data_IF_384744242758
#
_entry.id   IF_384744242758
#
_cell.length_a   1.000
_cell.length_b   1.000
_cell.length_c   1.000
_cell.angle_alpha   90.00
_cell.angle_beta   90.00
_cell.angle_gamma   90.00
#
_symmetry.space_group_name_H-M   'P 1'
#
loop_
_entity.id
_entity.type
_entity.pdbx_description
1 polymer ?
#
# COMPACT_ATOMS: atom_id res chain seq x y z
N UNK A 1 20.89 -16.70 12.38
CA UNK A 1 20.39 -15.76 11.65
C UNK A 1 20.80 -14.26 12.30
N UNK A 2 20.90 -13.42 11.24
CA UNK A 2 21.11 -12.52 11.31
C UNK A 2 19.67 -11.29 11.08
N UNK A 3 19.22 -10.61 12.11
CA UNK A 3 18.17 -9.66 11.94
C UNK A 3 18.79 -8.67 11.52
N UNK A 4 18.15 -8.72 10.24
CA UNK A 4 18.54 -7.63 9.26
C UNK A 4 17.94 -6.34 10.03
N UNK A 5 18.84 -5.41 10.38
CA UNK A 5 18.14 -3.83 10.93
C UNK A 5 17.52 -3.58 9.53
N UNK A 6 16.28 -3.53 9.39
CA UNK A 6 15.16 -3.17 8.72
C UNK A 6 15.80 -1.46 8.35
N UNK A 7 16.33 -0.76 7.55
CA UNK A 7 16.54 0.38 7.21
C UNK A 7 15.33 1.38 7.17
N UNK A 8 15.11 1.87 8.11
CA UNK A 8 13.92 3.03 7.89
C UNK A 8 13.70 3.88 6.40
N UNK A 9 14.99 3.73 6.07
CA UNK A 9 15.38 4.90 4.61
C UNK A 9 14.37 3.79 3.53
N UNK A 10 15.19 2.85 3.94
CA UNK A 10 14.69 1.44 2.49
C UNK A 10 13.18 1.87 2.82
N UNK A 11 12.04 1.51 3.72
CA UNK A 11 11.20 1.43 3.73
C UNK A 11 10.34 2.17 3.17
N UNK A 12 10.65 3.85 3.75
CA UNK A 12 10.53 4.72 3.59
C UNK A 12 10.10 5.67 2.02
N UNK A 13 11.68 4.75 1.47
CA UNK A 13 11.71 5.39 -0.32
C UNK A 13 10.83 3.83 -0.91
N UNK A 14 10.66 2.96 -0.88
CA UNK A 14 9.94 1.83 -0.96
C UNK A 14 8.60 2.69 -0.96
N UNK A 15 7.86 2.61 -0.04
CA UNK A 15 6.58 3.60 -0.05
C UNK A 15 6.15 4.17 -0.84
N UNK A 16 7.38 5.59 -0.74
CA UNK A 16 7.29 6.68 -1.76
C UNK A 16 7.15 6.57 -2.89
N UNK A 17 7.72 5.35 -3.94
CA UNK A 17 7.50 5.03 -5.12
C UNK A 17 6.50 4.04 -5.32
N UNK A 18 5.98 3.21 -4.30
CA UNK A 18 4.64 2.34 -4.65
C UNK A 18 3.67 3.72 -4.58
N UNK A 19 3.02 4.72 -3.63
CA UNK A 19 2.52 5.71 -3.88
C UNK A 19 2.43 6.62 -4.82
N UNK A 20 3.34 6.49 -5.69
CA UNK A 20 3.97 7.13 -6.61
C UNK A 20 3.14 6.29 -7.82
N UNK A 21 3.25 4.97 -8.28
CA UNK A 21 2.88 3.86 -9.04
C UNK A 21 1.58 3.97 -8.77
N UNK A 22 0.75 4.07 -7.75
CA UNK A 22 -1.05 4.23 -7.17
C UNK A 22 -1.32 5.27 -8.13
N UNK A 23 -0.95 6.56 -8.20
CA UNK A 23 -0.95 7.51 -8.87
C UNK A 23 -1.64 7.71 -10.06
N UNK A 24 -0.41 7.08 -10.40
CA UNK A 24 -0.12 6.84 -11.91
C UNK A 24 -1.10 5.37 -12.31
N UNK A 25 -1.85 4.84 -11.92
CA UNK A 25 -2.35 3.43 -12.49
C UNK A 25 -4.07 4.15 -11.55
N UNK A 26 -4.57 5.29 -11.35
CA UNK A 26 -5.20 6.16 -11.35
C UNK A 26 -5.45 7.01 -12.52
N UNK A 27 -4.53 7.67 -12.83
CA UNK A 27 -4.76 8.42 -14.24
C UNK A 27 -4.39 8.40 -15.38
N UNK A 28 -3.85 6.83 -15.01
CA UNK A 28 -4.22 5.41 -16.26
C UNK A 28 -5.17 4.99 -16.43
N UNK A 29 -5.98 4.65 -15.57
CA UNK A 29 -7.66 4.22 -15.51
C UNK A 29 -8.42 5.53 -16.28
N UNK A 30 -8.23 6.79 -15.51
CA UNK A 30 -8.65 7.71 -16.11
C UNK A 30 -8.98 8.26 -17.63
N UNK A 31 -7.48 8.40 -17.20
CA UNK A 31 -7.21 8.27 -18.96
C UNK A 31 -8.03 7.28 -20.25
N UNK A 32 -7.87 6.55 -20.36
CA UNK A 32 -8.58 4.97 -20.77
C UNK A 32 -10.07 5.48 -20.67
N UNK A 33 -10.39 5.56 -19.31
CA UNK A 33 -11.60 6.18 -19.50
C UNK A 33 -12.31 7.05 -20.19
N UNK A 34 -11.59 7.99 -20.46
CA UNK A 34 -11.73 9.13 -21.11
C UNK A 34 -11.80 9.09 -22.53
N UNK A 35 -10.54 8.16 -22.92
CA UNK A 35 -10.88 7.82 -23.88
C UNK A 35 -11.43 7.35 -24.83
N UNK A 36 -12.40 5.99 -24.29
CA UNK A 36 -13.22 5.05 -24.73
C UNK A 36 -14.68 5.62 -24.44
N UNK A 37 -15.32 6.39 -23.54
CA UNK A 37 -16.42 7.24 -23.54
C UNK A 37 -16.55 8.31 -23.89
N UNK A 38 -15.25 9.54 -24.21
CA UNK A 38 -15.73 10.71 -24.97
C UNK A 38 -15.75 12.03 -23.90
N UNK A 39 -16.29 11.54 -22.66
CA UNK A 39 -16.24 13.02 -21.31
C UNK A 39 -15.25 12.69 -21.02
N UNK A 40 -14.34 13.88 -21.10
CA UNK A 40 -13.03 13.61 -20.09
C UNK A 40 -13.46 14.35 -18.76
N UNK A 41 -14.12 15.22 -18.80
CA UNK A 41 -14.35 16.05 -17.34
C UNK A 41 -15.09 14.70 -16.18
N UNK A 42 -16.51 14.38 -16.79
CA UNK A 42 -16.84 13.88 -16.27
C UNK A 42 -16.08 12.56 -15.71
N UNK A 43 -15.71 11.66 -16.43
CA UNK A 43 -14.70 9.91 -16.38
C UNK A 43 -13.99 11.00 -15.45
N UNK A 44 -12.97 11.50 -15.31
CA UNK A 44 -11.98 11.86 -14.25
C UNK A 44 -12.49 12.08 -13.01
N UNK A 45 -13.80 12.67 -12.79
CA UNK A 45 -14.37 13.30 -11.92
C UNK A 45 -15.03 11.73 -11.12
N UNK A 46 -15.46 10.82 -11.79
CA UNK A 46 -16.25 9.78 -11.31
C UNK A 46 -15.20 9.02 -10.96
N UNK A 47 -14.08 8.47 -11.36
CA UNK A 47 -12.53 7.84 -11.43
C UNK A 47 -12.12 8.20 -10.15
N UNK A 48 -11.74 9.21 -9.67
CA UNK A 48 -11.39 10.16 -8.49
C UNK A 48 -11.92 9.95 -7.56
N UNK A 49 -13.42 10.52 -7.89
CA UNK A 49 -14.20 10.30 -6.51
C UNK A 49 -14.33 8.54 -5.75
N UNK A 50 -14.77 7.91 -6.89
CA UNK A 50 -14.56 6.61 -6.78
C UNK A 50 -13.93 5.81 -6.21
N UNK A 51 -12.64 6.17 -6.54
CA UNK A 51 -11.24 5.53 -5.97
C UNK A 51 -11.21 6.31 -4.70
N UNK A 52 -11.16 7.07 -4.27
CA UNK A 52 -11.10 7.99 -3.03
C UNK A 52 -12.04 7.28 -1.86
N UNK A 53 -13.03 6.98 -2.24
CA UNK A 53 -14.18 6.35 -1.38
C UNK A 53 -13.33 4.84 -1.41
N UNK A 54 -13.09 3.97 -2.57
CA UNK A 54 -12.72 2.78 -2.29
C UNK A 54 -11.46 2.84 -1.43
N UNK A 55 -10.64 3.81 -1.62
CA UNK A 55 -9.64 4.00 -0.69
C UNK A 55 -9.74 4.05 1.09
N UNK A 56 -10.83 4.69 1.28
CA UNK A 56 -11.43 4.79 2.37
C UNK A 56 -11.80 3.99 3.19
N UNK A 57 -12.61 2.96 2.08
CA UNK A 57 -13.11 1.14 2.79
C UNK A 57 -12.21 0.79 2.83
N UNK A 58 -10.98 0.40 2.06
CA UNK A 58 -9.65 0.20 2.11
C UNK A 58 -9.08 0.19 3.85
N UNK A 59 -8.54 1.65 3.69
CA UNK A 59 -8.24 1.68 4.79
C UNK A 59 -8.70 1.32 6.46
N UNK A 60 -10.64 1.42 6.05
CA UNK A 60 -11.24 0.86 7.03
C UNK A 60 -11.25 -0.65 7.30
N UNK A 61 -11.27 -1.37 5.66
CA UNK A 61 -10.69 -3.08 6.37
C UNK A 61 -9.15 -3.18 6.81
N UNK A 62 -8.32 -2.17 7.49
CA UNK A 62 -7.21 -2.77 7.70
C UNK A 62 -7.20 -2.94 9.05
N UNK A 63 -8.05 -2.22 9.62
CA UNK A 63 -8.34 -3.06 10.77
C UNK A 63 -8.71 -4.58 11.36
N UNK A 64 -9.33 -5.39 10.69
CA UNK A 64 -9.39 -6.32 10.54
C UNK A 64 -8.03 -7.20 10.83
N UNK A 65 -6.68 -6.70 9.69
CA UNK A 65 -5.74 -7.15 9.60
C UNK A 65 -5.03 -6.81 10.98
N UNK A 66 -4.17 -8.22 11.65
CA UNK A 66 -3.91 -8.06 13.16
C UNK A 66 -2.51 -8.66 12.92
N UNK A 67 -2.49 -9.44 12.37
CA UNK A 67 -1.28 -11.06 12.47
C UNK A 67 -1.00 -10.87 11.50
N UNK A 68 0.70 -11.13 11.02
CA UNK A 68 1.31 -11.10 9.74
C UNK A 68 1.42 -9.34 8.90
N UNK A 69 1.76 -8.64 9.73
CA UNK A 69 1.12 -7.50 8.96
C UNK A 69 2.46 -7.27 7.57
N UNK A 70 3.53 -7.61 7.57
CA UNK A 70 4.55 -7.73 6.89
C UNK A 70 3.99 -8.48 5.59
N UNK A 71 3.28 -9.58 5.73
CA UNK A 71 3.22 -10.68 4.58
C UNK A 71 2.08 -10.02 3.96
N UNK A 72 0.98 -9.67 4.89
CA UNK A 72 -0.33 -8.49 3.99
C UNK A 72 0.19 -7.44 3.51
N UNK A 73 1.07 -6.52 3.83
CA UNK A 73 1.42 -5.64 3.16
C UNK A 73 2.46 -5.82 1.67
N UNK A 74 2.87 -7.40 1.62
CA UNK A 74 3.23 -7.92 0.60
C UNK A 74 2.58 -8.31 -0.46
N UNK A 75 1.68 -9.02 -0.11
CA UNK A 75 0.44 -9.62 -0.67
C UNK A 75 -0.62 -8.47 -1.13
N UNK A 76 -0.74 -7.37 -0.82
CA UNK A 76 -1.25 -6.35 -1.10
C UNK A 76 -0.46 -5.53 -2.63
N UNK A 77 0.74 -5.51 -2.14
CA UNK A 77 1.51 -4.78 -3.08
C UNK A 77 1.59 -6.02 -4.34
N UNK A 78 1.62 -6.89 -4.43
CA UNK A 78 1.73 -7.75 -5.47
C UNK A 78 0.12 -7.82 -6.32
N UNK A 79 -0.74 -7.48 -5.51
CA UNK A 79 -2.05 -7.34 -5.93
C UNK A 79 -2.37 -6.01 -6.70
N UNK A 80 -1.91 -4.96 -5.96
CA UNK A 80 -2.28 -3.61 -7.00
C UNK A 80 -1.06 -3.86 -7.88
N UNK A 81 0.18 -4.12 -7.94
CA UNK A 81 0.99 -4.37 -9.27
C UNK A 81 0.26 -5.43 -10.24
N UNK A 82 -0.11 -6.49 -10.20
CA UNK A 82 -1.27 -7.27 -10.90
C UNK A 82 -2.36 -6.82 -11.54
N UNK A 83 -2.97 -6.18 -10.93
CA UNK A 83 -4.20 -5.61 -11.01
C UNK A 83 -3.85 -4.06 -11.94
N UNK A 84 -3.20 -2.97 -11.21
CA UNK A 84 -2.46 -1.77 -12.10
C UNK A 84 -2.35 -1.97 -13.32
N UNK A 85 -1.13 -3.19 -13.17
CA UNK A 85 -0.34 -2.96 -14.55
C UNK A 85 -1.47 -3.76 -15.32
N UNK A 86 -1.79 -4.25 -15.39
CA UNK A 86 -2.96 -4.85 -16.43
C UNK A 86 -3.85 -4.34 -16.57
N UNK A 87 -4.52 -3.20 -15.86
CA UNK A 87 -5.67 -2.46 -16.21
C UNK A 87 -6.21 -2.02 -17.52
N UNK A 88 -5.18 -1.16 -17.63
CA UNK A 88 -5.37 -0.57 -19.49
C UNK A 88 -5.75 -1.84 -20.39
N UNK A 89 -4.96 -3.20 -20.23
CA UNK A 89 -5.02 -4.24 -21.37
C UNK A 89 -6.41 -4.45 -21.03
N UNK A 90 -7.13 -4.79 -19.65
CA UNK A 90 -8.25 -5.19 -19.48
C UNK A 90 -9.52 -4.39 -19.51
N UNK A 91 -9.24 -3.03 -19.81
CA UNK A 91 -10.27 -2.27 -19.85
C UNK A 91 -10.33 -2.23 -21.89
N UNK A 92 -9.70 -1.99 -22.23
CA UNK A 92 -9.50 -2.51 -23.51
C UNK A 92 -10.30 -3.48 -24.42
N UNK A 93 -9.89 -5.07 -23.78
CA UNK A 93 -10.88 -6.25 -23.99
C UNK A 93 -11.84 -6.20 -23.73
N UNK A 94 -12.28 -5.54 -22.29
CA UNK A 94 -13.78 -5.41 -21.88
C UNK A 94 -14.63 -4.48 -22.86
N UNK A 95 -14.14 -3.18 -23.06
CA UNK A 95 -15.21 -2.72 -24.23
C UNK A 95 -14.83 -3.48 -25.69
N UNK A 96 -14.43 -4.27 -25.99
CA UNK A 96 -14.45 -5.29 -27.17
C UNK A 96 -15.30 -6.54 -27.28
N UNK A 97 -15.34 -6.63 -25.60
CA UNK A 97 -16.13 -8.28 -25.72
C UNK A 97 -17.17 -7.92 -24.67
N UNK A 98 -17.62 -6.86 -23.91
CA UNK A 98 -18.14 -6.86 -23.21
C UNK A 98 -19.21 -5.53 -23.09
N UNK A 99 -20.68 -5.72 -23.52
CA UNK A 99 -21.17 -4.78 -23.28
C UNK A 99 -21.71 -3.61 -22.22
N UNK A 100 -21.08 -4.34 -21.32
CA UNK A 100 -20.94 -3.29 -19.96
C UNK A 100 -19.48 -3.01 -19.18
N UNK A 101 -19.10 -2.36 -20.28
CA UNK A 101 -17.91 -1.80 -20.06
C UNK A 101 -17.56 -0.88 -18.93
N UNK A 102 -18.63 -0.36 -18.76
CA UNK A 102 -18.77 0.77 -17.71
C UNK A 102 -18.37 -0.11 -16.04
N UNK A 103 -19.21 -1.04 -16.18
CA UNK A 103 -19.20 -2.03 -14.83
C UNK A 103 -17.96 -2.94 -14.48
N UNK A 104 -16.86 -3.49 -15.37
CA UNK A 104 -16.15 -3.86 -15.44
C UNK A 104 -14.91 -2.28 -14.39
N UNK A 105 -15.00 -1.53 -15.29
CA UNK A 105 -14.52 -0.01 -15.39
C UNK A 105 -14.05 0.38 -13.41
N UNK A 106 -15.84 0.19 -13.15
CA UNK A 106 -15.95 0.68 -12.12
C UNK A 106 -15.38 -0.26 -11.07
N UNK A 107 -15.60 -1.80 -11.08
CA UNK A 107 -15.23 -2.61 -10.60
C UNK A 107 -13.59 -3.02 -10.27
N UNK A 108 -12.86 -2.28 -11.46
CA UNK A 108 -11.17 -2.36 -11.30
C UNK A 108 -11.01 -1.04 -10.24
N UNK A 109 -11.24 -0.10 -10.88
CA UNK A 109 -11.17 1.51 -9.67
C UNK A 109 -11.67 1.18 -8.20
N UNK A 110 -12.55 0.20 -7.98
CA UNK A 110 -12.98 -0.24 -6.52
C UNK A 110 -12.01 -0.94 -5.75
N UNK A 111 -11.69 -1.75 -6.80
CA UNK A 111 -10.68 -3.32 -6.22
C UNK A 111 -9.12 -2.34 -6.04
N UNK A 112 -8.71 -1.92 -6.92
CA UNK A 112 -7.33 -0.84 -6.94
C UNK A 112 -6.99 -0.27 -5.46
N UNK A 113 -8.47 0.46 -5.59
CA UNK A 113 -8.64 1.81 -4.60
C UNK A 113 -8.38 1.11 -3.35
N UNK A 114 -9.38 -0.05 -3.16
CA UNK A 114 -9.33 -0.81 -1.69
C UNK A 114 -7.84 -1.17 -1.46
N UNK A 115 -7.00 -1.85 -2.01
CA UNK A 115 -5.76 -2.52 -2.17
C UNK A 115 -4.46 -1.06 -1.89
N UNK A 116 -4.69 -0.16 -1.98
CA UNK A 116 -4.24 1.03 -1.95
C UNK A 116 -4.73 1.67 -0.56
N UNK A 117 -6.06 1.60 -0.10
CA UNK A 117 -5.65 2.42 1.06
C UNK A 117 -5.93 1.10 2.01
N UNK A 118 -5.45 0.08 1.95
CA UNK A 118 -5.05 -1.03 2.94
C UNK A 118 -3.89 -0.81 3.31
N UNK A 119 -3.31 -0.38 2.37
CA UNK A 119 -0.75 -0.02 2.11
C UNK A 119 -1.19 0.67 3.14
N UNK A 120 -1.51 2.16 3.54
CA UNK A 120 -1.28 3.20 4.41
C UNK A 120 -0.83 2.87 5.72
N UNK A 121 -2.47 1.82 6.46
CA UNK A 121 -2.42 1.77 7.59
C UNK A 121 -1.71 0.62 7.83
N UNK A 122 -1.18 -0.32 6.70
CA UNK A 122 -0.59 -1.43 7.49
C UNK A 122 0.66 -0.93 7.74
N UNK A 123 1.45 -0.17 6.51
CA UNK A 123 3.02 0.85 6.66
C UNK A 123 2.83 0.83 7.99
N UNK A 124 1.99 1.85 8.21
CA UNK A 124 2.12 2.94 9.64
C UNK A 124 2.60 1.80 10.70
N UNK A 125 1.45 0.77 10.89
CA UNK A 125 1.70 -0.52 11.91
C UNK A 125 3.09 -1.07 11.57
N UNK A 126 3.43 -1.22 11.09
CA UNK A 126 4.68 -2.05 10.53
C UNK A 126 5.56 -1.06 11.08
N UNK A 127 5.80 -0.05 11.03
CA UNK A 127 6.68 1.13 11.44
C UNK A 127 6.32 1.02 13.11
N UNK A 128 5.43 1.55 13.53
CA UNK A 128 5.21 1.43 14.97
C UNK A 128 6.12 0.46 15.51
N UNK A 129 5.67 -0.61 15.36
CA UNK A 129 6.03 -2.54 15.54
C UNK A 129 7.34 -2.57 15.81
N UNK A 130 8.05 -1.75 14.76
CA UNK A 130 9.50 -2.08 14.39
C UNK A 130 10.15 -0.34 15.67
N UNK A 131 9.79 0.37 15.92
CA UNK A 131 10.15 1.54 16.40
C UNK A 131 9.89 0.96 17.83
N UNK A 132 8.56 0.24 18.47
CA UNK A 132 8.38 0.46 19.58
C UNK A 132 9.46 -0.82 20.30
N UNK A 133 9.89 -2.17 19.59
CA UNK A 133 10.92 -2.82 19.27
C UNK A 133 12.21 -1.95 19.87
N UNK A 134 12.61 -1.41 19.19
CA UNK A 134 13.39 -0.91 19.15
C UNK A 134 13.80 -0.01 20.62
N UNK A 135 12.58 1.20 20.74
CA UNK A 135 12.97 1.12 21.61
C UNK A 135 12.93 0.45 23.36
N UNK A 136 12.66 -0.21 23.59
CA UNK A 136 12.37 -1.78 24.42
C UNK A 136 13.76 -2.44 24.96
N UNK A 137 14.50 -2.57 23.37
CA UNK A 137 15.69 -2.78 23.14
C UNK A 137 16.83 -1.92 23.76
N UNK A 138 16.26 -0.67 23.46
CA UNK A 138 17.43 0.22 24.37
C UNK A 138 17.32 0.79 25.72
N UNK A 139 16.15 0.40 26.00
CA UNK A 139 15.63 0.55 27.26
C UNK A 139 16.48 -0.25 27.92
N UNK A 140 16.29 -1.53 27.46
CA UNK A 140 16.91 -3.42 28.26
C UNK A 140 18.30 -3.29 28.45
N UNK A 141 18.89 -2.27 27.17
CA UNK A 141 20.11 -2.68 27.48
C UNK A 141 21.11 -1.51 28.24
N UNK A 142 19.88 -0.27 28.60
CA UNK A 142 20.44 1.05 29.81
C UNK A 142 20.42 -0.11 31.18
N UNK A 143 19.01 -0.47 31.08
CA UNK A 143 18.90 -0.79 32.48
C UNK A 143 19.57 -2.47 32.74
N UNK A 144 20.27 -3.49 31.81
CA UNK A 144 20.89 -3.96 31.75
C UNK A 144 22.54 -3.10 32.29
N UNK A 145 22.99 -2.21 31.30
CA UNK A 145 24.16 -1.42 31.62
C UNK A 145 24.62 -1.01 33.05
N UNK A 146 23.45 -0.96 33.61
CA UNK A 146 23.16 -0.44 34.93
C UNK A 146 23.03 -1.04 36.29
N UNK A 147 22.87 -2.45 35.81
CA UNK A 147 22.84 -3.57 36.72
C UNK A 147 24.16 -3.74 36.57
N UNK A 148 24.95 -3.95 35.72
CA UNK A 148 26.47 -4.36 35.86
C UNK A 148 27.55 -3.34 35.53
N UNK A 149 27.68 -2.39 36.59
CA UNK A 149 29.05 -1.29 36.22
C UNK A 149 29.97 -1.82 35.87
N UNK A 150 30.39 -3.04 36.06
CA UNK A 150 31.55 -3.48 36.39
C UNK A 150 32.67 -4.02 35.54
N UNK A 151 31.65 -4.71 34.24
CA UNK A 151 32.14 -4.87 33.22
C UNK A 151 32.78 -4.55 32.34
N UNK A 152 33.47 -3.06 32.55
CA UNK A 152 34.41 -2.68 31.64
C UNK A 152 35.83 -2.52 32.40
N UNK A 153 36.27 -3.85 33.11
CA UNK A 153 37.75 -3.29 33.46
C UNK A 153 38.07 -5.25 33.53
N UNK A 154 38.90 -5.63 32.16
CA UNK A 154 39.37 -6.62 31.69
C UNK A 154 40.22 -6.20 30.97
N UNK A 155 41.40 -6.15 30.90
CA UNK A 155 42.48 -5.39 30.04
C UNK A 155 42.25 -6.71 28.86
#
# INVERSE_FOLDING_TARGET
MKEGTFSYRRLMFTTFIISGCSIIYELLISSVSSYLLGDSIAQFSITIGLYMCAMGMGSYLSKYVRTELFDWFVFVEIGVGILGGTSSLLLFLANIYVQSYQLVMYLEIILIGMLVGLEIPLLTRIIEENAGNRNALTLATRQGAAVFPDIRLIP
#
